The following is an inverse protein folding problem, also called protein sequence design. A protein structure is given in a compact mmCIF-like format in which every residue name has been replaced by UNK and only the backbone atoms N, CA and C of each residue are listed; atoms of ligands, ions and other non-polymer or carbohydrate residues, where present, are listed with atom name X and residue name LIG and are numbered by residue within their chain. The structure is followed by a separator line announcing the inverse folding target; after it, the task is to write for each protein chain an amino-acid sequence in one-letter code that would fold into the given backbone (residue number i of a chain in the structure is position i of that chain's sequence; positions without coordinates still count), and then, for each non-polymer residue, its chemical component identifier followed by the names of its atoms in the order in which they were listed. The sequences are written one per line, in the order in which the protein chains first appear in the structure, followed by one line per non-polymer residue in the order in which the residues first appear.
data_IF_786435771056
#
_entry.id   IF_786435771056
#
_cell.length_a   1.000
_cell.length_b   1.000
_cell.length_c   1.000
_cell.angle_alpha   90.00
_cell.angle_beta   90.00
_cell.angle_gamma   90.00
#
_symmetry.space_group_name_H-M   'P 1'
#
loop_
_entity.id
_entity.type
_entity.pdbx_description
1 polymer ?
#
# COMPACT_ATOMS: atom_id res chain seq x y z
N UNK A 1 28.55 -20.71 4.94
CA UNK A 1 28.40 -19.34 4.47
C UNK A 1 26.87 -18.99 5.45
N UNK A 2 27.87 -17.65 5.80
CA UNK A 2 26.94 -17.39 6.90
C UNK A 2 25.88 -16.50 6.03
N UNK A 3 24.69 -16.11 5.96
CA UNK A 3 24.10 -14.95 5.25
C UNK A 3 24.16 -14.03 6.51
N UNK A 4 24.61 -12.84 5.46
CA UNK A 4 24.37 -11.44 6.21
C UNK A 4 23.55 -10.93 6.08
N UNK A 5 22.86 -10.91 7.41
CA UNK A 5 20.91 -10.20 7.63
C UNK A 5 22.02 -8.82 7.54
N UNK A 6 21.76 -8.26 6.32
CA UNK A 6 21.87 -6.61 5.80
C UNK A 6 20.76 -5.84 6.58
N UNK A 7 21.58 -5.31 7.73
CA UNK A 7 20.87 -4.04 7.87
C UNK A 7 19.66 -3.38 7.30
N UNK A 8 18.67 -3.36 6.86
CA UNK A 8 17.96 -2.65 5.73
C UNK A 8 17.78 -1.28 6.18
N UNK A 9 18.80 -0.59 5.04
CA UNK A 9 18.31 0.77 5.09
C UNK A 9 16.96 1.30 5.33
N UNK A 10 15.90 0.93 5.97
CA UNK A 10 14.68 1.47 5.82
C UNK A 10 14.45 2.20 6.94
N UNK A 11 13.82 3.33 6.78
CA UNK A 11 13.69 3.86 7.83
C UNK A 11 12.11 4.27 8.21
N UNK A 12 11.27 4.21 9.22
CA UNK A 12 9.98 3.45 9.44
C UNK A 12 9.31 5.59 9.87
N UNK A 13 8.50 5.86 8.81
CA UNK A 13 7.99 7.33 9.25
C UNK A 13 6.50 7.42 9.53
N UNK A 14 5.60 8.06 10.23
CA UNK A 14 4.62 8.08 10.40
C UNK A 14 3.75 9.14 9.30
N UNK A 15 4.82 9.90 8.74
CA UNK A 15 3.60 10.67 8.22
C UNK A 15 4.53 11.28 6.96
N UNK A 16 3.87 11.72 5.68
CA UNK A 16 4.12 12.20 4.40
C UNK A 16 4.33 13.61 4.74
N UNK A 17 5.66 13.75 3.79
CA UNK A 17 6.24 15.13 3.73
C UNK A 17 6.35 15.88 2.33
N UNK A 18 6.06 15.14 1.29
CA UNK A 18 6.18 15.48 -0.36
C UNK A 18 7.76 14.78 -0.65
N UNK A 19 8.29 13.77 0.40
CA UNK A 19 9.52 12.72 -0.69
C UNK A 19 8.87 12.11 -1.83
N UNK A 20 9.93 11.98 -2.72
CA UNK A 20 9.66 11.53 -4.21
C UNK A 20 9.65 9.91 -3.68
N UNK A 21 8.82 9.24 -4.24
CA UNK A 21 7.91 8.07 -4.52
C UNK A 21 9.53 7.67 -5.50
N UNK A 22 9.89 6.19 -5.33
CA UNK A 22 11.37 5.68 -5.48
C UNK A 22 10.84 4.09 -5.62
N UNK A 23 11.01 3.17 -7.10
CA UNK A 23 11.15 2.20 -6.77
C UNK A 23 12.43 1.73 -5.70
N UNK A 24 12.55 1.08 -5.09
CA UNK A 24 13.58 0.22 -4.11
C UNK A 24 14.03 -0.49 -5.11
N UNK A 25 15.46 -0.02 -5.43
CA UNK A 25 16.87 -0.87 -6.35
C UNK A 25 17.38 -2.00 -5.90
N UNK A 26 16.72 -2.41 -4.58
CA UNK A 26 17.31 -3.43 -3.62
C UNK A 26 16.43 -4.71 -3.75
N UNK A 27 15.31 -4.67 -3.62
CA UNK A 27 13.86 -5.87 -4.05
C UNK A 27 13.85 -6.23 -5.18
N UNK A 28 13.56 -7.73 -5.25
CA UNK A 28 13.05 -8.46 -6.35
C UNK A 28 12.04 -8.02 -7.51
N UNK A 29 11.66 -7.70 -8.37
CA UNK A 29 10.11 -7.09 -8.94
C UNK A 29 9.13 -8.20 -8.38
N UNK A 30 9.24 -9.33 -8.22
CA UNK A 30 8.30 -10.40 -7.19
C UNK A 30 7.88 -9.68 -6.05
N UNK A 31 8.58 -9.24 -5.03
CA UNK A 31 8.67 -8.83 -4.09
C UNK A 31 7.71 -7.07 -4.09
N UNK A 32 7.37 -6.33 -5.33
CA UNK A 32 6.94 -5.24 -5.37
C UNK A 32 4.91 -5.31 -5.48
N UNK A 33 5.11 -6.04 -4.47
CA UNK A 33 3.53 -6.76 -4.13
C UNK A 33 2.59 -5.25 -3.25
N UNK A 34 1.13 -5.23 -3.33
CA UNK A 34 0.50 -4.55 -2.49
C UNK A 34 -1.03 -5.84 -2.28
N UNK A 35 -0.32 -5.60 -0.77
CA UNK A 35 -1.52 -6.25 0.32
C UNK A 35 -2.92 -5.70 0.53
N UNK A 36 -3.88 -6.25 0.28
CA UNK A 36 -5.32 -5.72 0.84
C UNK A 36 -5.96 -6.33 1.53
N UNK A 37 -6.12 -6.21 2.50
CA UNK A 37 -6.93 -7.36 4.27
C UNK A 37 -7.88 -6.44 4.30
N UNK A 38 -9.45 -7.06 4.72
CA UNK A 38 -10.46 -7.05 5.37
C UNK A 38 -9.76 -7.79 6.36
N UNK A 39 -10.87 -7.30 7.48
CA UNK A 39 -10.88 -7.72 8.83
C UNK A 39 -12.39 -7.61 9.45
N UNK A 40 -13.61 -8.63 9.65
CA UNK A 40 -14.40 -9.08 9.68
C UNK A 40 -15.02 -8.05 10.95
N UNK A 41 -15.71 -6.87 10.49
CA UNK A 41 -16.65 -5.58 11.24
C UNK A 41 -15.62 -4.33 10.98
N UNK A 42 -14.90 -4.68 10.42
CA UNK A 42 -13.72 -3.01 10.36
C UNK A 42 -14.77 -2.15 8.87
N UNK A 43 -14.96 -1.36 9.27
CA UNK A 43 -15.12 -0.05 8.27
C UNK A 43 -13.98 0.10 7.41
N UNK A 44 -12.61 -0.09 7.21
CA UNK A 44 -11.60 0.19 6.64
C UNK A 44 -10.82 -1.01 6.16
N UNK A 45 -10.60 -1.09 4.88
CA UNK A 45 -9.39 -1.85 4.20
C UNK A 45 -7.91 -1.72 5.05
N UNK A 46 -6.87 -2.41 5.33
CA UNK A 46 -5.77 -2.41 5.51
C UNK A 46 -4.86 -2.61 4.38
N UNK A 47 -4.09 -1.60 3.95
CA UNK A 47 -3.32 -1.57 2.83
C UNK A 47 -1.76 -1.70 2.79
N UNK A 48 -1.06 -2.49 2.58
CA UNK A 48 0.25 -2.48 2.79
C UNK A 48 0.91 -2.43 0.93
N UNK A 49 2.03 -1.45 0.78
CA UNK A 49 2.43 -1.46 -0.88
C UNK A 49 3.80 -1.03 -1.19
N UNK A 50 4.25 -2.08 -1.97
CA UNK A 50 5.69 -1.28 -2.73
C UNK A 50 5.85 -0.77 -3.72
N UNK A 51 4.44 -0.88 -4.50
CA UNK A 51 4.37 -0.94 -5.37
C UNK A 51 4.46 0.87 -6.26
N UNK A 52 5.57 1.51 -6.59
CA UNK A 52 5.82 3.35 -6.34
C UNK A 52 3.85 3.95 -6.99
N UNK A 53 3.37 3.22 -8.11
CA UNK A 53 2.67 4.14 -9.00
C UNK A 53 1.34 3.95 -7.55
N UNK A 54 1.32 2.57 -7.41
CA UNK A 54 -0.12 2.04 -5.95
C UNK A 54 0.32 3.17 -4.93
N UNK A 55 1.72 3.06 -4.62
CA UNK A 55 2.04 4.19 -3.28
C UNK A 55 1.82 5.99 -3.35
N UNK A 56 2.24 6.29 -4.70
CA UNK A 56 1.82 7.68 -4.73
C UNK A 56 0.29 7.45 -4.85
N UNK A 57 -0.58 6.82 -5.60
CA UNK A 57 -1.83 7.10 -5.48
C UNK A 57 -2.54 7.31 -4.16
N UNK A 58 -1.98 6.24 -2.71
CA UNK A 58 -2.61 6.12 -1.68
C UNK A 58 -2.41 7.26 -1.21
N UNK A 59 -1.22 7.94 -1.36
CA UNK A 59 -0.30 9.15 -0.83
C UNK A 59 -1.16 10.30 -0.93
N UNK A 60 -2.03 10.52 -2.19
CA UNK A 60 -2.77 11.67 -2.55
C UNK A 60 -4.02 11.06 -2.10
N UNK A 61 -4.68 9.98 -1.84
CA UNK A 61 -5.77 9.48 -1.32
C UNK A 61 -6.63 10.30 -0.03
N UNK A 62 -7.47 11.32 -0.72
CA UNK A 62 -7.82 12.25 0.95
C UNK A 62 -8.08 11.30 1.96
N UNK A 63 -8.80 10.20 1.64
CA UNK A 63 -8.94 9.07 2.75
C UNK A 63 -8.42 8.77 3.11
N UNK A 64 -7.34 8.37 2.76
CA UNK A 64 -5.81 6.86 3.12
C UNK A 64 -5.48 7.61 4.65
N UNK A 65 -5.62 6.91 5.64
CA UNK A 65 -4.76 7.02 6.61
C UNK A 65 -3.09 6.37 7.08
N UNK A 66 -2.33 7.11 6.89
CA UNK A 66 -1.13 6.55 6.95
C UNK A 66 -0.28 5.58 8.67
N UNK A 67 -0.23 4.46 8.71
CA UNK A 67 0.19 4.05 10.20
C UNK A 67 1.98 3.86 9.77
N UNK A 68 2.02 3.61 8.52
CA UNK A 68 3.70 3.37 8.58
C UNK A 68 3.81 4.07 7.06
N UNK A 69 4.89 4.98 6.32
CA UNK A 69 5.49 5.16 5.68
C UNK A 69 6.85 4.51 5.57
N UNK A 70 7.71 3.63 4.73
CA UNK A 70 8.82 3.21 4.40
C UNK A 70 9.62 4.10 3.57
N UNK A 71 10.69 4.81 3.45
CA UNK A 71 11.56 5.28 3.35
C UNK A 71 13.24 4.67 2.85
N UNK A 72 13.57 5.16 2.26
CA UNK A 72 15.18 4.26 1.58
C UNK A 72 15.96 5.67 1.38
N UNK A 73 16.86 6.15 1.84
CA UNK A 73 18.06 6.94 1.26
C UNK A 73 18.88 6.25 -0.13
N UNK A 74 17.91 6.86 -1.42
CA UNK A 74 18.66 6.39 -2.64
C UNK A 74 19.44 7.48 -3.35
N UNK A 75 20.49 7.28 -3.45
CA UNK A 75 21.76 8.09 -3.73
C UNK A 75 22.03 9.23 -2.79
N UNK A 76 21.58 11.03 -2.71
CA UNK A 76 21.03 11.54 -2.12
C UNK A 76 20.05 11.76 -1.51
N UNK A 77 18.78 11.76 -1.78
CA UNK A 77 17.86 11.82 -1.65
C UNK A 77 16.82 10.71 -0.57
N UNK A 78 16.14 10.93 0.37
CA UNK A 78 14.94 9.87 1.07
C UNK A 78 14.14 10.06 0.39
N UNK A 79 13.78 8.87 -0.29
CA UNK A 79 12.52 8.46 -1.04
C UNK A 79 11.50 7.81 -0.16
N UNK A 80 10.12 7.47 -0.28
CA UNK A 80 9.21 6.40 0.02
C UNK A 80 9.38 5.33 -1.15
N UNK A 81 9.41 4.18 -0.12
CA UNK A 81 9.42 3.25 -1.50
C UNK A 81 8.42 2.39 -0.61
N UNK A 82 7.35 2.47 0.46
CA UNK A 82 6.30 1.30 1.11
C UNK A 82 5.61 1.98 1.37
N UNK A 83 4.20 1.92 1.74
CA UNK A 83 2.97 2.43 2.56
C UNK A 83 2.47 1.09 2.98
N UNK A 84 2.09 1.44 4.54
CA UNK A 84 1.38 1.13 5.05
C UNK A 84 -0.03 1.36 5.71
N UNK A 85 -1.21 1.13 5.37
CA UNK A 85 -2.10 2.62 6.38
C UNK A 85 -3.61 2.23 5.71
N UNK A 86 -4.63 2.50 6.22
CA UNK A 86 -6.25 2.02 6.06
C UNK A 86 -6.41 3.48 5.36
N UNK A 87 -7.76 2.44 4.26
CA UNK A 87 -8.70 3.24 3.58
C UNK A 87 -10.26 2.95 3.63
N UNK A 88 -10.96 4.07 4.13
CA UNK A 88 -12.16 3.24 4.36
C UNK A 88 -13.11 2.64 3.08
N UNK A 89 -13.12 1.53 3.50
CA UNK A 89 -14.21 0.38 2.10
C UNK A 89 -14.33 1.12 1.75
N UNK A 90 -15.62 2.26 1.82
CA UNK A 90 -16.18 2.62 0.82
C UNK A 90 -15.85 3.95 -0.34
N UNK A 91 -14.40 4.07 0.05
CA UNK A 91 -13.25 4.47 -0.92
C UNK A 91 -12.62 3.88 -2.18
N UNK A 92 -12.94 2.17 -1.31
CA UNK A 92 -12.18 1.13 -2.45
C UNK A 92 -13.34 1.17 -3.59
N UNK A 93 -12.75 1.87 -4.59
CA UNK A 93 -12.98 1.52 -6.01
C UNK A 93 -13.02 -0.14 -6.82
N UNK A 94 -13.83 -0.74 -6.51
CA UNK A 94 -13.45 -2.45 -6.94
C UNK A 94 -13.86 -2.22 -8.57
N UNK A 95 -13.14 -1.60 -9.39
CA UNK A 95 -13.42 -1.71 -10.88
C UNK A 95 -15.02 -0.93 -11.18
N UNK A 96 -14.73 -1.49 -12.70
CA UNK A 96 -15.89 -0.87 -12.65
C UNK A 96 -17.35 -1.90 -12.94
N UNK A 97 -17.95 -1.91 -12.69
CA UNK A 97 -19.26 -2.47 -12.55
C UNK A 97 -19.40 -3.60 -13.38
N UNK A 98 -19.00 -4.81 -13.01
CA UNK A 98 -19.10 -5.90 -14.08
C UNK A 98 -20.32 -5.94 -14.06
N UNK A 99 -20.92 -6.15 -15.48
CA UNK A 99 -22.59 -6.49 -15.91
C UNK A 99 -22.47 -8.24 -15.22
N UNK A 100 -22.70 -8.19 -14.31
CA UNK A 100 -22.82 -9.63 -13.36
C UNK A 100 -23.51 -9.32 -12.75
N UNK A 101 -24.89 -9.95 -12.76
CA UNK A 101 -25.87 -10.17 -11.96
C UNK A 101 -25.58 -11.49 -10.49
N UNK A 102 -24.45 -11.93 -10.39
CA UNK A 102 -24.21 -13.16 -9.37
C UNK A 102 -23.76 -12.18 -8.78
N UNK A 103 -22.93 -11.49 -8.32
CA UNK A 103 -22.43 -10.22 -7.22
C UNK A 103 -23.71 -10.22 -6.34
N UNK A 104 -24.94 -9.37 -7.15
CA UNK A 104 -25.79 -9.14 -6.39
C UNK A 104 -27.02 -10.71 -6.18
N UNK A 105 -26.59 -11.37 -6.40
CA UNK A 105 -27.19 -12.73 -6.11
C UNK A 105 -26.96 -12.69 -4.55
N UNK A 106 -25.53 -12.60 -4.84
CA UNK A 106 -24.92 -13.46 -3.52
C UNK A 106 -24.85 -12.27 -2.03
N UNK A 107 -24.93 -10.87 -2.73
CA UNK A 107 -24.82 -9.96 -1.72
C UNK A 107 -26.02 -9.89 -1.44
N UNK A 108 -27.39 -9.94 -1.55
CA UNK A 108 -28.79 -9.78 -1.55
C UNK A 108 -29.69 -11.01 -0.90
N UNK A 109 -29.03 -12.00 -1.07
CA UNK A 109 -29.88 -13.38 -0.85
C UNK A 109 -29.89 -12.99 0.98
N UNK A 110 -31.14 -12.13 1.49
CA UNK A 110 -31.09 -11.51 2.48
C UNK A 110 -33.12 -12.65 2.83
#
# INVERSE_FOLDING_TARGET
MTEKKRQSGYIIRKKYEGQPVCLDPTVQAKENETGIHFTGGDRSAWISSYEPVVVEGLLQHKYFKIEQLVTLKIGREECVVGVVGKLPIGALQIGRRRPSDRHDLIVNLR
#
